data_IF_547878933213
#
_entry.id   IF_547878933213
#
_cell.length_a   1.000
_cell.length_b   1.000
_cell.length_c   1.000
_cell.angle_alpha   90.00
_cell.angle_beta   90.00
_cell.angle_gamma   90.00
#
_symmetry.space_group_name_H-M   'P 1'
#
loop_
_entity.id
_entity.type
_entity.pdbx_description
1 polymer ?
#
# COMPACT_ATOMS: atom_id res chain seq x y z
N UNK A 1 -15.36 -11.81 20.00
CA UNK A 1 -15.32 -9.69 19.61
C UNK A 1 -16.25 -9.52 18.75
N UNK A 2 -16.15 -10.21 17.53
CA UNK A 2 -17.34 -10.13 16.75
C UNK A 2 -18.97 -9.88 17.13
N UNK A 3 -19.02 -11.17 18.00
CA UNK A 3 -20.39 -11.61 18.77
C UNK A 3 -20.83 -10.18 19.59
N UNK A 4 -19.63 -9.30 20.18
CA UNK A 4 -19.94 -8.22 21.33
C UNK A 4 -19.82 -6.99 20.60
N UNK A 5 -18.98 -6.63 19.53
CA UNK A 5 -19.30 -5.37 18.79
C UNK A 5 -19.70 -5.04 17.27
N UNK A 6 -19.91 -6.60 16.87
CA UNK A 6 -20.60 -6.48 15.30
C UNK A 6 -19.43 -6.29 14.68
N UNK A 7 -19.33 -6.51 13.05
CA UNK A 7 -18.37 -6.47 12.12
C UNK A 7 -17.99 -4.85 12.33
N UNK A 8 -18.75 -4.49 11.25
CA UNK A 8 -18.74 -3.11 11.41
C UNK A 8 -17.65 -2.77 12.30
N UNK A 9 -18.05 -2.75 13.47
CA UNK A 9 -17.39 -2.00 14.46
C UNK A 9 -16.40 -2.55 14.65
N UNK A 10 -15.82 -3.72 14.55
CA UNK A 10 -14.06 -4.77 14.18
C UNK A 10 -13.52 -4.03 13.39
N UNK A 11 -14.15 -3.80 11.74
CA UNK A 11 -13.55 -3.17 11.12
C UNK A 11 -12.85 -2.05 11.72
N UNK A 12 -13.80 -0.84 11.67
CA UNK A 12 -13.95 0.63 11.93
C UNK A 12 -12.89 0.49 13.12
N UNK A 13 -12.77 -0.37 14.07
CA UNK A 13 -11.75 -0.67 15.29
C UNK A 13 -10.47 -0.68 14.50
N UNK A 14 -10.30 -1.66 13.24
CA UNK A 14 -9.34 -2.06 13.48
C UNK A 14 -9.09 -0.85 12.40
N UNK A 15 -9.60 -0.09 11.30
CA UNK A 15 -9.09 0.87 10.36
C UNK A 15 -8.72 2.12 11.56
N UNK A 16 -9.77 2.18 13.04
CA UNK A 16 -8.96 3.54 13.61
C UNK A 16 -7.66 3.81 14.07
N UNK A 17 -7.42 2.31 14.96
CA UNK A 17 -5.87 1.78 14.98
C UNK A 17 -4.69 1.80 14.37
N UNK A 18 -5.39 1.20 12.85
CA UNK A 18 -3.85 1.60 11.90
C UNK A 18 -4.30 2.51 11.64
N UNK A 19 -5.28 4.03 11.12
CA UNK A 19 -5.06 4.67 11.06
C UNK A 19 -4.27 5.77 12.29
N UNK A 20 -4.01 5.50 13.08
CA UNK A 20 -3.69 6.26 14.39
C UNK A 20 -2.22 6.21 14.22
N UNK A 21 -1.51 4.74 13.78
CA UNK A 21 -0.30 4.14 13.91
C UNK A 21 0.12 4.96 12.45
N UNK A 22 -0.66 4.94 11.39
CA UNK A 22 -0.04 5.53 9.97
C UNK A 22 0.02 6.80 10.44
N UNK A 23 -0.59 7.87 10.75
CA UNK A 23 -0.84 9.19 10.79
C UNK A 23 0.27 9.94 11.89
N UNK A 24 0.81 8.98 13.03
CA UNK A 24 2.24 9.30 12.86
C UNK A 24 3.54 8.65 12.69
N UNK A 25 3.37 7.70 11.95
CA UNK A 25 4.27 7.41 10.82
C UNK A 25 4.51 8.64 9.55
N UNK A 26 3.63 8.45 9.60
CA UNK A 26 3.54 9.84 8.43
C UNK A 26 4.04 11.13 9.25
N UNK A 27 3.78 11.65 10.55
CA UNK A 27 4.03 12.83 11.25
C UNK A 27 5.63 13.05 11.85
N UNK A 28 5.38 11.74 12.40
CA UNK A 28 6.79 11.67 13.18
C UNK A 28 7.64 11.08 12.35
N UNK A 29 7.88 9.71 11.34
CA UNK A 29 8.48 9.27 11.18
C UNK A 29 8.44 9.75 9.43
N UNK A 30 8.28 10.96 8.96
CA UNK A 30 8.18 11.69 7.58
C UNK A 30 7.80 10.70 6.41
N UNK A 31 6.99 9.13 6.56
CA UNK A 31 6.84 8.90 5.91
C UNK A 31 5.79 9.29 4.84
N UNK A 32 6.07 9.50 3.35
CA UNK A 32 5.29 10.61 2.65
C UNK A 32 6.48 10.10 1.37
N UNK A 33 5.27 9.66 0.22
CA UNK A 33 5.96 9.00 -1.13
C UNK A 33 6.76 10.03 -1.97
N UNK A 34 6.06 11.15 -2.06
CA UNK A 34 6.50 12.51 -3.20
C UNK A 34 7.92 12.81 -2.00
N UNK A 35 7.84 13.06 -0.72
CA UNK A 35 9.01 13.30 0.08
C UNK A 35 9.97 12.56 -0.30
N UNK A 36 9.89 11.02 -0.35
CA UNK A 36 10.69 10.28 -0.41
C UNK A 36 11.44 10.59 -1.69
N UNK A 37 10.73 10.50 -3.26
CA UNK A 37 11.25 10.98 -4.30
C UNK A 37 12.18 12.33 -4.38
N UNK A 38 11.54 13.70 -3.77
CA UNK A 38 12.29 14.69 -3.70
C UNK A 38 13.58 14.34 -2.99
N UNK A 39 13.28 13.52 -1.77
CA UNK A 39 14.68 13.67 -0.56
C UNK A 39 16.10 13.15 -1.80
N UNK A 40 15.60 12.03 -2.38
CA UNK A 40 16.62 11.32 -3.35
C UNK A 40 17.00 11.83 -4.56
N UNK A 41 16.11 12.71 -5.24
CA UNK A 41 16.16 13.43 -6.27
C UNK A 41 16.76 14.93 -6.00
N UNK A 42 16.80 15.46 -5.09
CA UNK A 42 17.11 17.33 -4.62
C UNK A 42 17.70 16.93 -3.02
N UNK A 43 17.66 15.91 -2.26
CA UNK A 43 18.36 16.26 -1.13
C UNK A 43 19.48 14.95 -0.60
N UNK A 44 19.76 14.20 -2.16
CA UNK A 44 20.54 13.42 -1.73
C UNK A 44 20.22 12.26 -0.56
N UNK A 45 19.20 12.31 0.04
CA UNK A 45 19.02 11.38 1.59
C UNK A 45 17.95 10.44 0.36
N UNK A 46 18.54 9.28 0.85
CA UNK A 46 17.79 7.99 0.48
C UNK A 46 17.01 7.15 1.38
N UNK A 47 17.28 7.43 2.58
CA UNK A 47 16.92 6.90 3.94
C UNK A 47 14.66 6.81 3.85
N UNK A 48 14.05 7.73 3.54
CA UNK A 48 12.96 7.54 3.03
C UNK A 48 12.50 7.19 2.06
N UNK A 49 13.32 6.63 0.86
CA UNK A 49 12.89 5.75 -0.03
C UNK A 49 12.91 3.99 0.39
N UNK A 50 14.26 4.27 1.19
CA UNK A 50 14.67 2.89 2.04
C UNK A 50 13.23 2.39 2.80
N UNK A 51 13.13 3.45 3.61
CA UNK A 51 11.95 3.00 4.88
C UNK A 51 10.64 2.63 4.14
N UNK A 52 10.53 3.09 2.71
CA UNK A 52 9.37 2.56 2.16
C UNK A 52 9.87 1.13 1.64
N UNK A 53 11.04 0.62 0.77
CA UNK A 53 11.49 -0.79 0.78
C UNK A 53 11.39 -1.43 2.40
N UNK A 54 11.53 -1.49 3.56
CA UNK A 54 11.33 -1.89 4.59
C UNK A 54 9.73 -2.13 5.03
N UNK A 55 9.04 -1.18 4.77
CA UNK A 55 7.68 -1.21 4.48
C UNK A 55 7.03 -2.10 3.40
N UNK A 56 7.01 -2.27 2.21
CA UNK A 56 6.74 -3.46 1.20
C UNK A 56 7.72 -4.67 1.56
N UNK A 57 8.67 -4.80 2.25
CA UNK A 57 9.27 -6.18 2.50
C UNK A 57 8.62 -6.66 3.94
N UNK A 58 8.42 -5.80 4.46
CA UNK A 58 7.58 -6.47 5.89
C UNK A 58 6.45 -6.59 5.64
N UNK A 59 5.50 -6.42 4.77
CA UNK A 59 4.59 -6.57 4.11
C UNK A 59 4.01 -7.60 3.55
N UNK A 60 5.34 -7.95 2.19
CA UNK A 60 5.03 -8.68 1.66
C UNK A 60 5.35 -10.24 2.69
N UNK A 61 6.20 -9.85 3.35
CA UNK A 61 6.88 -11.29 4.62
C UNK A 61 5.38 -12.02 5.30
N UNK A 62 4.95 -10.50 5.57
CA UNK A 62 3.59 -10.93 6.71
C UNK A 62 2.46 -11.52 6.13
N UNK A 63 2.27 -11.16 5.02
CA UNK A 63 0.99 -11.57 4.06
C UNK A 63 0.73 -12.82 3.39
N UNK A 64 2.33 -13.24 3.20
CA UNK A 64 2.79 -14.37 2.54
C UNK A 64 2.97 -15.34 3.88
N UNK A 65 3.29 -15.03 4.94
CA UNK A 65 3.29 -16.06 6.12
C UNK A 65 1.88 -16.31 6.57
N UNK A 66 1.07 -15.38 6.72
CA UNK A 66 -0.36 -15.50 7.17
C UNK A 66 -1.16 -16.53 6.25
N UNK A 67 -0.40 -16.50 4.65
CA UNK A 67 -1.44 -17.08 3.31
C UNK A 67 -0.55 -18.48 4.19
N UNK A 68 0.85 -18.77 4.17
CA UNK A 68 1.10 -20.24 4.55
C UNK A 68 0.39 -20.62 6.35
N UNK A 69 -0.25 -20.08 6.67
CA UNK A 69 -0.88 -20.71 8.09
C UNK A 69 -2.41 -20.48 7.99
N UNK A 70 -3.01 -20.75 6.15
CA UNK A 70 -3.93 -20.91 6.51
C UNK A 70 -5.43 -20.26 7.35
N UNK A 71 -4.58 -18.68 7.23
CA UNK A 71 -5.48 -17.42 7.92
C UNK A 71 -5.93 -16.15 6.55
N UNK A 72 -5.18 -17.10 5.51
CA UNK A 72 -5.46 -16.15 4.41
C UNK A 72 -5.98 -17.09 3.33
N UNK A 73 -7.32 -16.99 2.77
CA UNK A 73 -7.22 -18.16 1.13
C UNK A 73 -7.22 -17.01 -0.02
N UNK A 74 -6.12 -16.67 -0.70
CA UNK A 74 -6.00 -16.52 -1.73
C UNK A 74 -7.11 -16.15 -2.87
N UNK A 75 -8.02 -17.18 -2.37
CA UNK A 75 -8.76 -16.89 -3.98
C UNK A 75 -10.35 -15.90 -3.44
N UNK A 76 -10.35 -15.82 -2.28
CA UNK A 76 -11.23 -14.41 -2.02
C UNK A 76 -10.45 -13.16 -2.34
N UNK A 77 -9.31 -12.83 -2.69
CA UNK A 77 -8.62 -11.69 -3.19
C UNK A 77 -8.56 -11.12 -4.43
N UNK A 78 -9.89 -10.24 -4.17
CA UNK A 78 -10.48 -9.57 -5.63
C UNK A 78 -9.42 -9.29 -6.72
N UNK A 79 -7.86 -8.57 -6.13
CA UNK A 79 -6.96 -8.69 -6.92
C UNK A 79 -6.36 -9.41 -8.03
N UNK A 80 -5.94 -10.74 -6.89
CA UNK A 80 -5.91 -11.84 -7.59
C UNK A 80 -6.70 -12.44 -8.79
N UNK A 81 -8.06 -12.38 -8.43
CA UNK A 81 -9.21 -12.86 -9.38
C UNK A 81 -9.47 -11.72 -10.82
N UNK A 82 -8.97 -10.27 -10.79
CA UNK A 82 -8.89 -9.28 -11.87
C UNK A 82 -7.51 -9.96 -13.00
N UNK A 83 -7.51 -9.60 -13.79
CA UNK A 83 -7.00 -9.75 -15.15
C UNK A 83 -5.98 -8.52 -15.33
N UNK A 84 -4.80 -8.59 -15.03
CA UNK A 84 -3.74 -7.36 -14.72
C UNK A 84 -3.73 -6.70 -16.37
N UNK A 85 -4.24 -5.30 -16.67
CA UNK A 85 -4.44 -4.75 -17.17
C UNK A 85 -3.09 -3.60 -17.07
N UNK A 86 -1.78 -3.52 -18.13
CA UNK A 86 -0.62 -3.16 -17.91
C UNK A 86 -0.88 -1.25 -18.35
N UNK A 87 -1.71 -1.62 -19.09
CA UNK A 87 -1.86 0.00 -20.02
C UNK A 87 -2.52 0.81 -19.13
N UNK A 88 -3.52 0.21 -18.16
CA UNK A 88 -4.44 1.27 -17.18
C UNK A 88 -3.18 1.39 -15.63
N UNK A 89 -2.78 0.47 -15.81
CA UNK A 89 -1.72 0.61 -14.56
C UNK A 89 -0.67 1.88 -14.84
N UNK A 90 0.22 1.62 -16.19
CA UNK A 90 1.08 2.87 -16.56
C UNK A 90 0.51 4.15 -16.74
N UNK A 91 -1.07 3.81 -17.59
CA UNK A 91 -1.39 5.84 -17.83
C UNK A 91 -2.56 5.89 -16.22
N UNK A 92 -2.98 5.29 -15.48
CA UNK A 92 -3.21 5.55 -13.63
C UNK A 92 -1.93 5.98 -13.31
N UNK A 93 -1.17 5.15 -13.03
CA UNK A 93 0.02 5.18 -12.14
C UNK A 93 0.91 7.25 -12.79
N UNK A 94 1.05 7.34 -14.03
CA UNK A 94 1.76 8.44 -14.41
C UNK A 94 0.77 9.39 -13.76
N UNK A 95 -0.85 9.61 -14.37
CA UNK A 95 -1.39 10.71 -14.02
C UNK A 95 -1.11 11.08 -12.83
N UNK A 96 -1.41 9.83 -11.43
CA UNK A 96 -1.55 10.10 -10.42
C UNK A 96 -0.42 10.73 -9.82
N UNK A 97 0.99 10.17 -10.11
CA UNK A 97 2.58 11.03 -10.11
C UNK A 97 2.73 12.48 -10.54
N UNK A 98 1.82 12.80 -11.74
CA UNK A 98 1.87 13.96 -12.27
C UNK A 98 1.02 15.10 -11.43
N UNK A 99 -0.37 14.52 -10.82
CA UNK A 99 -1.39 15.19 -9.88
C UNK A 99 -0.43 15.45 -8.48
N UNK A 100 0.48 13.90 -8.01
CA UNK A 100 1.78 14.49 -6.94
C UNK A 100 2.02 15.27 -7.14
N UNK A 101 2.96 15.47 -8.30
CA UNK A 101 3.93 16.79 -8.63
C UNK A 101 3.42 18.42 -8.57
N UNK A 102 2.29 18.35 -9.18
CA UNK A 102 1.35 19.47 -9.36
C UNK A 102 1.06 19.78 -8.51
N UNK A 103 0.10 19.07 -6.86
CA UNK A 103 -0.22 19.01 -5.88
C UNK A 103 0.43 19.54 -4.66
N UNK A 104 2.30 19.45 -5.12
CA UNK A 104 2.78 19.41 -4.08
C UNK A 104 2.80 18.19 -2.54
N UNK A 105 2.06 17.53 -2.98
CA UNK A 105 2.00 16.01 -2.07
C UNK A 105 1.00 14.73 -2.66
N UNK A 106 1.38 13.76 -1.73
CA UNK A 106 0.62 12.55 -2.30
C UNK A 106 -0.07 12.35 -0.76
N UNK A 107 -1.08 11.63 -1.79
CA UNK A 107 -3.00 11.29 -1.04
C UNK A 107 -2.47 11.04 0.68
N UNK A 108 -1.60 9.74 0.72
CA UNK A 108 -1.26 9.89 1.80
C UNK A 108 -0.72 11.30 2.95
N UNK A 109 0.39 11.76 2.25
CA UNK A 109 0.70 13.11 3.10
C UNK A 109 -0.62 14.27 2.94
N UNK A 110 -1.27 14.25 2.24
CA UNK A 110 -2.31 15.30 2.60
C UNK A 110 -3.30 14.78 3.58
N UNK A 111 -3.82 13.70 3.89
CA UNK A 111 -3.95 13.49 5.13
C UNK A 111 -3.67 13.26 6.64
N UNK A 112 -2.28 12.84 6.80
CA UNK A 112 -1.39 13.74 7.37
C UNK A 112 -1.23 14.92 7.72
N UNK A 113 -0.96 15.73 6.92
CA UNK A 113 -1.30 17.57 6.82
C UNK A 113 -2.82 18.07 7.28
N UNK A 114 -3.69 17.36 6.54
CA UNK A 114 -5.45 17.77 6.70
C UNK A 114 -4.81 17.69 8.54
N UNK A 115 -4.71 16.25 8.82
CA UNK A 115 -4.69 16.36 10.78
C UNK A 115 -3.99 17.41 11.32
N UNK A 116 -3.18 18.15 10.83
CA UNK A 116 -2.18 19.13 11.43
C UNK A 116 -2.97 20.68 11.22
N UNK A 117 -3.97 20.58 10.34
CA UNK A 117 -4.49 21.70 10.50
C UNK A 117 -4.11 22.70 9.03
N UNK A 118 -4.28 21.79 7.56
CA UNK A 118 -3.59 22.37 6.60
C UNK A 118 -4.65 22.24 5.29
N UNK A 119 -5.23 23.69 5.64
CA UNK A 119 -6.36 24.07 4.45
C UNK A 119 -6.34 23.85 3.10
N UNK A 120 -4.82 23.82 2.75
CA UNK A 120 -4.54 23.58 1.06
C UNK A 120 -4.67 21.94 1.01
N UNK A 121 -4.06 20.84 2.15
CA UNK A 121 -4.36 19.75 2.26
C UNK A 121 -5.61 19.27 2.22
N UNK A 122 -6.90 20.04 2.85
CA UNK A 122 -7.96 19.74 3.17
C UNK A 122 -8.79 19.81 1.35
N UNK A 123 -8.07 20.76 0.82
CA UNK A 123 -8.72 21.14 -0.33
C UNK A 123 -8.45 19.92 -1.39
N UNK A 124 -6.93 20.14 -1.49
CA UNK A 124 -6.65 18.49 -2.44
C UNK A 124 -7.66 17.47 -2.07
N UNK A 125 -7.34 17.30 -0.76
CA UNK A 125 -8.43 15.88 -0.11
C UNK A 125 -9.81 15.89 -1.02
N UNK A 126 -10.29 17.16 -0.96
CA UNK A 126 -11.61 16.89 -1.43
C UNK A 126 -11.76 16.80 -2.86
N UNK A 127 -10.77 17.35 -3.97
CA UNK A 127 -11.03 17.52 -5.03
C UNK A 127 -10.34 15.94 -5.64
N UNK A 128 -9.41 15.26 -4.86
CA UNK A 128 -8.95 14.07 -5.15
C UNK A 128 -10.42 13.40 -4.89
N UNK A 129 -10.72 13.19 -4.18
CA UNK A 129 -12.39 12.40 -3.30
C UNK A 129 -12.96 12.65 -4.57
N UNK A 130 -13.32 13.83 -4.55
CA UNK A 130 -14.63 14.44 -5.98
C UNK A 130 -14.30 13.21 -7.15
N UNK A 131 -12.59 13.80 -7.59
CA UNK A 131 -12.08 13.76 -9.00
C UNK A 131 -12.43 11.67 -8.61
N UNK A 132 -12.15 11.18 -7.70
CA UNK A 132 -11.64 9.43 -8.18
C UNK A 132 -13.14 9.07 -7.83
N UNK A 133 -14.59 10.18 -7.51
CA UNK A 133 -15.76 9.49 -7.41
C UNK A 133 -16.41 9.60 -8.70
N UNK A 134 -15.97 10.56 -9.56
CA UNK A 134 -16.47 11.12 -10.40
C UNK A 134 -16.05 9.92 -11.55
N UNK A 135 -15.20 8.97 -11.57
CA UNK A 135 -14.47 8.24 -12.45
C UNK A 135 -14.80 6.91 -12.23
N UNK A 136 -14.78 6.58 -11.03
CA UNK A 136 -15.52 5.26 -10.44
C UNK A 136 -17.01 5.08 -10.51
N UNK A 137 -18.03 5.82 -10.23
CA UNK A 137 -19.56 5.90 -10.10
C UNK A 137 -20.29 7.00 -10.30
N UNK A 138 -19.04 8.20 -11.34
CA UNK A 138 -20.20 9.69 -11.99
C UNK A 138 -19.99 9.24 -13.47
N UNK A 139 -19.85 10.56 -13.90
CA UNK A 139 -20.45 10.38 -15.32
C UNK A 139 -18.66 9.79 -16.10
N UNK A 140 -18.17 9.83 -15.65
CA UNK A 140 -16.92 9.48 -16.30
C UNK A 140 -16.98 7.92 -16.06
N UNK A 141 -17.76 7.32 -15.11
CA UNK A 141 -17.73 5.54 -14.99
C UNK A 141 -17.37 4.92 -16.19
N UNK A 142 -18.25 5.32 -17.46
CA UNK A 142 -18.99 4.56 -18.41
C UNK A 142 -17.77 4.89 -19.51
N UNK A 143 -17.15 6.29 -19.42
CA UNK A 143 -15.87 5.59 -20.05
C UNK A 143 -14.47 5.32 -19.93
N UNK A 144 -14.27 5.24 -18.50
CA UNK A 144 -13.49 4.42 -17.62
C UNK A 144 -13.51 2.82 -18.03
N UNK A 145 -14.58 2.53 -18.33
CA UNK A 145 -15.28 1.28 -18.19
C UNK A 145 -15.34 0.72 -19.30
N UNK A 146 -15.26 1.59 -20.82
CA UNK A 146 -14.69 1.32 -22.32
C UNK A 146 -12.93 1.15 -22.89
N UNK A 147 -12.70 2.54 -21.73
CA UNK A 147 -11.27 2.57 -22.42
C UNK A 147 -10.51 1.37 -21.73
N UNK A 148 -10.71 1.05 -19.95
CA UNK A 148 -9.76 -0.45 -19.78
C UNK A 148 -11.05 -0.86 -19.25
N UNK A 149 -11.11 -1.91 -19.85
CA UNK A 149 -12.44 -3.08 -19.01
C UNK A 149 -12.27 -3.47 -18.28
N UNK A 150 -12.31 -4.09 -17.14
CA UNK A 150 -12.38 -4.77 -16.18
C UNK A 150 -12.59 -6.07 -16.53
N UNK A 151 -11.82 -7.23 -16.65
CA UNK A 151 -12.22 -8.54 -16.78
C UNK A 151 -11.98 -9.79 -15.06
N UNK A 152 -12.85 -10.05 -15.17
CA UNK A 152 -13.15 -11.38 -14.00
C UNK A 152 -12.77 -12.65 -14.60
N UNK A 153 -12.35 -13.28 -13.77
CA UNK A 153 -12.13 -14.84 -14.06
C UNK A 153 -10.66 -15.02 -14.27
N UNK A 154 -9.31 -14.54 -14.15
CA UNK A 154 -8.06 -14.66 -14.55
C UNK A 154 -8.04 -16.13 -14.30
N UNK A 155 -7.72 -16.96 -15.35
CA UNK A 155 -7.23 -18.29 -15.82
C UNK A 155 -6.35 -18.84 -14.99
N UNK A 156 -5.28 -18.31 -14.56
CA UNK A 156 -4.63 -18.29 -13.53
C UNK A 156 -4.28 -17.21 -12.12
N UNK A 157 -4.48 -17.21 -10.89
CA UNK A 157 -4.28 -16.52 -9.82
C UNK A 157 -3.19 -15.72 -10.34
N UNK A 158 -3.71 -14.11 -10.60
CA UNK A 158 -2.92 -12.73 -10.73
C UNK A 158 -2.06 -12.58 -9.73
N UNK A 159 -0.35 -13.66 -9.14
CA UNK A 159 -0.07 -12.64 -8.32
C UNK A 159 1.88 -13.66 -8.80
N UNK A 160 3.03 -13.21 -8.23
CA UNK A 160 4.35 -13.28 -8.93
C UNK A 160 4.46 -14.75 -7.80
N UNK A 161 4.05 -14.76 -6.47
CA UNK A 161 4.05 -15.65 -6.00
C UNK A 161 3.37 -16.78 -6.06
N UNK A 162 1.95 -16.75 -6.69
CA UNK A 162 1.03 -17.77 -6.89
C UNK A 162 1.86 -18.59 -8.35
N UNK A 163 2.28 -17.53 -9.48
CA UNK A 163 2.91 -17.98 -10.67
C UNK A 163 4.42 -18.78 -10.63
N UNK A 164 4.96 -18.15 -9.03
CA UNK A 164 5.96 -19.26 -8.81
C UNK A 164 5.55 -20.44 -7.86
N UNK A 165 4.50 -20.78 -7.90
CA UNK A 165 3.90 -21.97 -6.67
C UNK A 165 3.77 -22.89 -8.19
N UNK A 166 2.79 -22.17 -9.21
CA UNK A 166 2.21 -22.86 -10.29
C UNK A 166 3.57 -23.30 -11.61
N UNK A 167 4.47 -22.67 -11.85
CA UNK A 167 5.36 -23.25 -12.26
C UNK A 167 6.73 -23.74 -12.06
N UNK A 168 7.16 -23.48 -10.59
CA UNK A 168 8.11 -24.35 -9.59
C UNK A 168 8.04 -24.63 -8.56
N UNK A 169 6.61 -24.80 -8.14
CA UNK A 169 6.04 -25.67 -7.25
C UNK A 169 6.40 -25.03 -6.24
N UNK A 170 7.12 -23.76 -5.60
CA UNK A 170 7.77 -23.05 -5.08
C UNK A 170 6.38 -22.88 -3.79
N UNK A 171 6.68 -23.11 -2.31
CA UNK A 171 5.51 -22.49 -1.70
C UNK A 171 5.66 -20.74 -1.36
N UNK A 172 4.53 -20.19 -1.73
CA UNK A 172 4.48 -19.13 -1.65
C UNK A 172 5.08 -17.68 -0.59
N UNK A 173 5.48 -18.94 0.74
CA UNK A 173 6.00 -18.07 2.15
C UNK A 173 7.52 -18.09 1.76
N UNK A 174 7.68 -18.94 0.65
CA UNK A 174 9.05 -19.45 0.43
C UNK A 174 9.66 -18.14 -0.68
N UNK A 175 8.54 -17.63 -1.54
CA UNK A 175 9.12 -16.67 -2.55
C UNK A 175 8.68 -15.27 -1.80
N UNK A 176 7.65 -14.71 -0.90
CA UNK A 176 7.76 -14.13 -0.22
C UNK A 176 8.50 -13.60 0.73
N UNK A 177 8.92 -14.58 1.29
CA UNK A 177 9.57 -14.56 2.09
C UNK A 177 11.55 -14.06 1.68
N UNK A 178 11.75 -14.54 0.34
CA UNK A 178 13.01 -14.29 -0.28
C UNK A 178 12.80 -12.81 -0.85
N UNK A 179 11.90 -12.68 -1.28
CA UNK A 179 11.77 -11.30 -2.09
C UNK A 179 11.60 -10.15 -0.95
N UNK A 180 10.57 -10.08 -0.30
CA UNK A 180 10.47 -9.36 0.83
C UNK A 180 11.78 -9.35 1.64
N UNK A 181 12.38 -10.54 1.94
CA UNK A 181 13.76 -10.74 2.44
C UNK A 181 14.95 -9.69 2.03
N UNK A 182 14.96 -9.52 0.63
CA UNK A 182 15.97 -9.33 -0.14
C UNK A 182 15.62 -7.61 0.05
N UNK A 183 14.73 -7.49 -0.38
CA UNK A 183 14.38 -5.82 -0.26
C UNK A 183 14.32 -5.34 1.32
N UNK A 184 14.36 -6.09 2.11
CA UNK A 184 14.60 -5.36 3.57
C UNK A 184 16.29 -5.17 3.69
N UNK A 185 16.82 -6.24 3.18
CA UNK A 185 18.68 -6.22 2.55
C UNK A 185 19.12 -5.40 2.46
N UNK A 186 18.20 -4.93 1.02
CA UNK A 186 18.91 -4.26 0.29
C UNK A 186 18.57 -2.48 1.12
N UNK A 187 17.10 -1.80 1.46
CA UNK A 187 16.98 -1.01 1.97
C UNK A 187 17.88 -0.86 3.74
N UNK A 188 18.34 -2.04 3.86
CA UNK A 188 18.92 -1.91 5.70
C UNK A 188 20.82 -1.90 5.09
N UNK A 189 21.37 -2.01 3.73
CA UNK A 189 22.11 -2.14 3.31
C UNK A 189 23.02 -0.68 3.59
N UNK A 190 22.66 0.61 3.41
CA UNK A 190 22.95 1.40 4.06
C UNK A 190 23.63 1.85 5.45
N UNK A 191 24.58 2.64 5.47
CA UNK A 191 24.64 2.81 7.38
C UNK A 191 24.66 4.10 7.10
N UNK A 192 23.94 4.61 6.66
CA UNK A 192 23.15 5.84 7.50
C UNK A 192 21.69 5.67 6.95
N UNK A 193 20.94 4.94 6.92
CA UNK A 193 19.81 3.65 7.08
C UNK A 193 19.73 3.29 8.74
N UNK A 194 20.98 2.11 9.05
CA UNK A 194 21.02 1.46 9.80
C UNK A 194 21.27 2.11 10.96
N UNK A 195 21.94 3.52 11.46
CA UNK A 195 22.19 4.49 12.35
C UNK A 195 20.76 4.99 12.48
N UNK A 196 19.86 5.50 11.83
CA UNK A 196 18.15 5.84 11.87
C UNK A 196 17.27 5.24 12.28
N UNK A 197 17.17 4.52 13.64
CA UNK A 197 16.62 3.40 14.31
C UNK A 197 14.66 4.71 14.13
N UNK A 198 15.01 5.88 14.14
CA UNK A 198 13.42 6.02 13.60
C UNK A 198 13.12 5.66 12.34
N UNK A 199 13.55 5.58 11.52
CA UNK A 199 12.99 5.21 10.00
C UNK A 199 12.81 3.98 9.78
N UNK A 200 13.87 3.04 10.42
CA UNK A 200 13.24 1.82 10.39
C UNK A 200 12.32 1.22 11.12
N UNK A 201 11.88 1.40 12.67
CA UNK A 201 10.76 1.46 13.21
C UNK A 201 9.73 1.94 12.48
N UNK A 202 9.49 2.98 12.21
CA UNK A 202 8.14 3.45 11.44
C UNK A 202 8.05 2.85 10.33
N UNK A 203 9.15 2.20 9.06
CA UNK A 203 8.93 1.45 8.11
C UNK A 203 8.37 0.41 8.49
N UNK A 204 9.03 -0.08 9.65
CA UNK A 204 8.34 -1.77 10.07
C UNK A 204 6.92 -1.73 10.74
N UNK A 205 6.60 -0.57 11.38
CA UNK A 205 4.98 0.16 11.98
C UNK A 205 4.05 -0.06 10.24
N UNK A 206 4.57 0.79 9.29
CA UNK A 206 3.78 0.66 8.41
C UNK A 206 3.61 -0.32 7.76
N UNK A 207 4.60 -1.49 7.51
CA UNK A 207 4.43 -2.76 7.02
C UNK A 207 3.09 -3.39 7.83
N UNK A 208 3.61 -3.76 9.27
CA UNK A 208 2.39 -4.33 10.10
C UNK A 208 1.15 -3.73 10.19
N UNK A 209 1.09 -2.29 10.03
CA UNK A 209 -0.27 -2.11 9.91
C UNK A 209 -0.87 -2.67 8.71
N UNK A 210 0.18 -2.43 7.61
CA UNK A 210 -0.38 -3.02 6.31
C UNK A 210 -1.19 -5.02 6.42
N UNK A 211 -0.19 -5.36 7.27
CA UNK A 211 -0.78 -6.57 7.27
C UNK A 211 -1.83 -7.03 8.22
N UNK A 212 -1.65 -6.28 9.45
CA UNK A 212 -3.10 -6.38 10.52
C UNK A 212 -4.38 -5.81 9.13
N UNK A 213 -4.47 -4.74 8.70
CA UNK A 213 -5.15 -4.34 7.81
C UNK A 213 -6.12 -5.54 6.74
N UNK A 214 -5.12 -6.21 5.90
CA UNK A 214 -5.06 -7.38 5.32
C UNK A 214 -5.94 -8.70 6.13
N UNK A 215 -5.49 -8.89 7.42
CA UNK A 215 -5.54 -9.88 8.17
C UNK A 215 -7.09 -9.45 8.91
N UNK A 216 -6.98 -7.95 9.45
CA UNK A 216 -8.95 -7.80 10.44
C UNK A 216 -10.14 -7.94 8.91
N UNK A 217 -9.30 -7.01 7.71
CA UNK A 217 -10.73 -7.71 6.62
C UNK A 217 -10.75 -8.75 6.50
N UNK A 218 -10.17 -9.76 6.39
CA UNK A 218 -10.21 -10.90 6.16
C UNK A 218 -10.99 -11.97 7.05
N UNK A 219 -10.91 -11.71 8.61
CA UNK A 219 -11.23 -11.88 9.67
C UNK A 219 -12.87 -11.45 10.16
N UNK A 220 -13.29 -10.33 9.14
CA UNK A 220 -14.77 -10.19 9.78
C UNK A 220 -14.91 -10.30 8.40
#
# INVERSE_FOLDING_TARGET
>A
MLDILGEANTVALIGLLGGIALGLAARVGRFCTLGAIEDVLYSSDDRRIRMWGLAIGTSIIGVHFALSLNHFDSSQIVYLDRVWNPIASVLGGLMFGYGMALSGNCGYGALARLGGGDIRSFVILIVMGFSAYFVMSGPLANLRIWAFPVEYNAAVPQGFSLLAKANFGLNPAISGGLVGGAIIALSLNDQAMRQSASHIVWGLIVGLVIVSGWLGTYWV
#
